data_IF_137072273176
#
_entry.id   IF_137072273176
#
_cell.length_a   1.000
_cell.length_b   1.000
_cell.length_c   1.000
_cell.angle_alpha   90.00
_cell.angle_beta   90.00
_cell.angle_gamma   90.00
#
_symmetry.space_group_name_H-M   'P 1'
#
loop_
_entity.id
_entity.type
_entity.pdbx_description
1 polymer ?
#
# COMPACT_ATOMS: atom_id res chain seq x y z
N UNK A 1 -24.00 3.62 14.28
CA UNK A 1 -25.50 4.60 14.23
C UNK A 1 -25.42 4.32 12.89
N UNK A 2 -26.96 4.88 12.81
CA UNK A 2 -27.90 4.81 10.79
C UNK A 2 -27.61 5.92 10.96
N UNK A 3 -27.58 6.66 10.13
CA UNK A 3 -28.63 7.82 9.77
C UNK A 3 -29.55 8.23 8.86
N UNK A 4 -30.48 8.60 9.63
CA UNK A 4 -31.97 7.97 8.94
C UNK A 4 -32.59 9.54 8.34
N UNK A 5 -33.18 9.73 6.94
CA UNK A 5 -33.94 10.71 7.06
C UNK A 5 -35.67 10.78 7.32
N UNK A 6 -36.19 11.19 8.15
CA UNK A 6 -37.73 11.02 8.58
C UNK A 6 -38.81 12.01 7.67
N UNK A 7 -39.74 11.03 7.87
CA UNK A 7 -40.74 11.80 7.26
C UNK A 7 -41.14 13.43 6.84
N UNK A 8 -40.53 13.96 8.35
CA UNK A 8 -41.13 15.33 8.46
C UNK A 8 -39.55 16.21 7.77
N UNK A 9 -38.49 15.39 7.43
CA UNK A 9 -37.44 16.10 6.73
C UNK A 9 -36.33 15.87 7.62
N UNK A 10 -36.63 15.77 9.01
CA UNK A 10 -34.85 15.54 9.87
C UNK A 10 -34.43 14.76 9.39
N UNK A 11 -32.95 14.71 9.51
CA UNK A 11 -32.00 14.08 9.45
C UNK A 11 -31.35 13.36 10.75
N UNK A 12 -31.80 12.01 11.62
CA UNK A 12 -31.46 11.75 12.77
C UNK A 12 -30.33 10.78 12.51
N UNK A 13 -29.04 11.30 13.89
CA UNK A 13 -28.35 9.68 13.64
C UNK A 13 -28.68 8.93 15.23
N UNK A 14 -28.93 8.05 14.80
CA UNK A 14 -29.26 6.69 15.72
C UNK A 14 -28.52 6.08 16.07
N UNK A 15 -28.38 5.63 17.66
CA UNK A 15 -27.26 4.62 17.71
C UNK A 15 -27.77 3.27 18.96
N UNK A 16 -27.98 2.38 18.64
CA UNK A 16 -28.40 1.46 19.60
C UNK A 16 -29.95 1.27 19.72
N UNK A 17 -31.19 1.96 18.64
CA UNK A 17 -31.85 2.89 19.05
C UNK A 17 -32.10 3.82 19.43
N UNK A 18 -30.90 4.71 19.98
CA UNK A 18 -31.41 6.12 20.72
C UNK A 18 -30.86 7.21 19.46
N UNK A 19 -31.90 8.21 19.48
CA UNK A 19 -31.07 9.15 18.30
C UNK A 19 -29.80 9.75 19.41
N UNK A 20 -29.41 9.71 18.54
CA UNK A 20 -27.94 10.70 19.52
C UNK A 20 -27.72 12.58 18.94
N UNK A 21 -28.29 12.61 17.13
CA UNK A 21 -28.33 13.53 17.07
C UNK A 21 -29.23 13.85 15.86
N UNK A 22 -30.25 14.75 15.80
CA UNK A 22 -30.83 15.21 14.86
C UNK A 22 -30.71 16.99 14.10
N UNK A 23 -30.78 17.51 12.90
CA UNK A 23 -30.71 18.45 11.71
C UNK A 23 -31.90 19.53 12.34
N UNK A 24 -32.81 18.62 12.61
CA UNK A 24 -33.93 19.98 13.63
C UNK A 24 -34.83 21.22 12.58
N UNK A 25 -35.42 20.31 11.08
CA UNK A 25 -35.41 21.15 10.00
C UNK A 25 -37.00 21.07 9.85
N UNK A 26 -38.05 20.23 10.74
CA UNK A 26 -39.45 20.75 10.45
C UNK A 26 -40.32 19.53 11.34
N UNK A 27 -41.67 20.46 11.90
CA UNK A 27 -42.39 19.18 12.35
C UNK A 27 -43.17 18.88 11.61
N UNK A 28 -43.55 19.46 10.13
CA UNK A 28 -44.78 19.32 8.90
C UNK A 28 -44.18 18.24 8.41
N UNK A 29 -45.28 16.70 8.06
CA UNK A 29 -45.06 15.47 7.07
C UNK A 29 -44.87 15.94 5.69
N UNK A 30 -43.92 15.44 5.14
CA UNK A 30 -43.77 16.17 3.76
C UNK A 30 -42.95 15.01 2.90
N UNK A 31 -42.69 15.71 1.55
CA UNK A 31 -41.62 15.41 0.60
C UNK A 31 -40.18 16.08 0.53
N UNK A 32 -39.28 15.24 1.22
CA UNK A 32 -37.90 16.03 1.57
C UNK A 32 -36.88 15.09 0.97
N UNK A 33 -35.71 15.33 0.15
CA UNK A 33 -34.81 14.87 -0.66
C UNK A 33 -33.71 15.69 0.06
N UNK A 34 -32.66 14.38 0.66
CA UNK A 34 -31.27 15.07 1.38
C UNK A 34 -30.05 14.58 0.17
N UNK A 35 -29.61 15.52 -0.10
CA UNK A 35 -28.62 15.58 -1.16
C UNK A 35 -27.29 15.65 -0.55
N UNK A 36 -25.97 14.79 -0.70
CA UNK A 36 -24.09 15.13 -0.48
C UNK A 36 -23.75 15.21 -1.55
N UNK A 37 -23.51 16.58 -1.76
CA UNK A 37 -23.44 17.21 -2.84
C UNK A 37 -21.38 16.53 -3.02
N UNK A 38 -20.70 16.82 -4.66
CA UNK A 38 -20.00 16.35 -4.84
C UNK A 38 -18.32 17.32 -3.90
N UNK A 39 -18.78 18.50 -3.55
CA UNK A 39 -18.28 18.80 -2.29
C UNK A 39 -18.17 18.62 -1.05
N UNK A 40 -18.80 17.88 -0.76
CA UNK A 40 -19.09 17.43 0.44
C UNK A 40 -20.04 18.13 1.31
N UNK A 41 -20.96 19.08 0.64
CA UNK A 41 -22.29 19.60 1.45
C UNK A 41 -23.23 18.61 0.92
N UNK A 42 -23.45 18.41 2.75
CA UNK A 42 -24.92 17.68 3.05
C UNK A 42 -26.12 18.94 2.80
N UNK A 43 -27.12 18.64 2.03
CA UNK A 43 -28.22 19.34 1.23
C UNK A 43 -29.51 18.44 2.00
N UNK A 44 -30.27 19.39 2.61
CA UNK A 44 -31.71 18.50 2.16
C UNK A 44 -32.67 19.86 2.01
N UNK A 45 -33.59 19.28 0.83
CA UNK A 45 -34.28 20.14 -0.20
C UNK A 45 -35.87 19.81 0.41
N UNK A 46 -36.89 20.45 0.24
CA UNK A 46 -38.25 20.74 0.63
C UNK A 46 -39.17 19.91 -1.12
N UNK A 47 -40.43 19.74 -1.04
CA UNK A 47 -40.92 19.46 -2.88
C UNK A 47 -40.70 20.40 -3.45
N UNK A 48 -40.16 21.44 -3.25
CA UNK A 48 -40.18 22.72 -4.12
C UNK A 48 -38.83 22.92 -4.69
N UNK A 49 -38.02 21.96 -4.03
CA UNK A 49 -36.60 22.19 -4.07
C UNK A 49 -36.01 23.75 -3.70
N UNK A 50 -36.38 23.92 -2.45
CA UNK A 50 -35.74 25.21 -1.34
C UNK A 50 -35.22 23.99 -0.25
N UNK A 51 -33.90 24.20 -0.38
CA UNK A 51 -33.20 23.74 0.37
C UNK A 51 -33.66 24.68 1.61
N UNK A 52 -34.14 23.60 2.71
CA UNK A 52 -34.54 23.92 4.63
C UNK A 52 -33.26 23.71 5.24
N UNK A 53 -31.76 22.54 4.95
CA UNK A 53 -31.25 22.75 6.22
C UNK A 53 -29.54 22.17 5.03
N UNK A 54 -28.58 22.28 5.01
CA UNK A 54 -27.65 22.26 5.11
C UNK A 54 -26.38 22.18 5.73
N UNK A 55 -25.33 21.37 5.90
CA UNK A 55 -24.09 20.84 6.69
C UNK A 55 -22.89 22.40 6.90
N UNK A 56 -23.20 22.62 5.82
CA UNK A 56 -22.19 23.70 5.61
C UNK A 56 -20.82 23.48 5.05
N UNK A 57 -20.70 21.95 5.32
CA UNK A 57 -19.49 21.49 5.06
C UNK A 57 -18.74 21.40 3.73
N UNK A 58 -17.97 22.60 3.45
CA UNK A 58 -17.33 22.39 1.69
C UNK A 58 -16.20 22.41 1.99
N UNK A 59 -15.76 21.32 1.17
CA UNK A 59 -14.31 21.46 0.84
C UNK A 59 -14.45 21.36 -1.12
N UNK A 60 -12.81 21.80 -1.19
CA UNK A 60 -12.47 22.06 -2.63
C UNK A 60 -12.51 20.67 -3.64
N UNK A 61 -13.42 19.57 -3.13
CA UNK A 61 -13.37 18.22 -3.38
C UNK A 61 -14.60 18.32 -4.76
N UNK A 62 -14.41 17.68 -5.85
CA UNK A 62 -15.44 17.62 -6.79
C UNK A 62 -15.77 16.46 -7.15
N UNK A 63 -16.59 15.48 -7.04
CA UNK A 63 -16.98 14.29 -6.89
C UNK A 63 -18.07 13.95 -8.51
N UNK A 64 -17.84 12.83 -9.12
CA UNK A 64 -18.28 12.70 -10.32
C UNK A 64 -19.91 11.88 -9.87
N UNK A 65 -19.84 11.88 -8.55
CA UNK A 65 -21.15 10.62 -8.02
C UNK A 65 -21.43 12.06 -6.91
N UNK A 66 -22.64 11.38 -6.62
CA UNK A 66 -23.58 11.64 -5.01
C UNK A 66 -24.75 10.93 -5.02
N UNK A 67 -24.93 10.78 -3.32
CA UNK A 67 -25.85 10.09 -2.25
C UNK A 67 -27.28 10.94 -2.55
N UNK A 68 -27.91 9.91 -2.28
CA UNK A 68 -29.27 10.44 -2.47
C UNK A 68 -30.51 9.63 -1.90
N UNK A 69 -30.92 10.65 -0.43
CA UNK A 69 -32.01 9.88 0.59
C UNK A 69 -33.04 10.64 0.01
N UNK A 70 -34.17 9.64 -0.09
CA UNK A 70 -35.36 10.38 -0.49
C UNK A 70 -36.63 9.67 0.47
N UNK A 71 -37.18 10.44 1.21
CA UNK A 71 -38.27 10.38 2.70
C UNK A 71 -39.27 10.20 2.15
N UNK A 72 -39.98 10.01 0.85
CA UNK A 72 -41.16 9.30 0.38
C UNK A 72 -41.41 7.74 0.34
N UNK A 73 -39.84 6.98 -0.30
CA UNK A 73 -40.17 6.08 -0.55
C UNK A 73 -39.05 5.23 0.10
N UNK A 74 -38.54 5.50 1.43
CA UNK A 74 -37.32 4.84 2.31
C UNK A 74 -36.28 3.96 1.04
N UNK A 75 -35.81 4.95 0.04
CA UNK A 75 -35.28 4.30 -0.63
C UNK A 75 -33.98 5.00 -0.84
N UNK A 76 -32.75 4.65 -0.47
CA UNK A 76 -30.99 4.79 -1.16
C UNK A 76 -30.82 4.77 -2.70
N UNK A 77 -30.71 5.99 -3.17
CA UNK A 77 -30.48 6.31 -4.53
C UNK A 77 -28.97 6.80 -4.93
N UNK A 78 -27.95 6.35 -5.85
CA UNK A 78 -27.10 6.59 -5.75
C UNK A 78 -26.96 7.10 -7.31
N UNK A 79 -26.62 8.43 -7.64
CA UNK A 79 -26.77 9.06 -8.95
C UNK A 79 -25.28 9.59 -9.32
N UNK A 80 -25.22 9.43 -10.70
CA UNK A 80 -24.02 9.78 -11.37
C UNK A 80 -24.21 11.40 -12.21
N UNK A 81 -23.55 12.35 -12.05
CA UNK A 81 -23.46 13.26 -12.50
C UNK A 81 -22.39 14.03 -13.14
N UNK A 82 -22.94 14.32 -14.78
CA UNK A 82 -22.32 15.24 -15.88
C UNK A 82 -23.02 16.19 -15.67
N UNK A 83 -21.81 17.78 -15.68
CA UNK A 83 -22.64 18.76 -16.12
C UNK A 83 -23.93 18.85 -16.89
N UNK A 84 -23.29 17.95 -17.47
CA UNK A 84 -25.02 18.17 -18.73
C UNK A 84 -25.94 17.14 -18.45
N UNK A 85 -25.75 16.43 -17.45
CA UNK A 85 -26.54 14.89 -17.06
C UNK A 85 -26.20 15.00 -14.90
N UNK A 86 -26.77 15.70 -14.34
CA UNK A 86 -26.82 15.80 -13.14
C UNK A 86 -27.44 14.58 -12.49
N UNK A 87 -28.04 14.04 -13.19
CA UNK A 87 -29.19 13.46 -11.64
C UNK A 87 -29.22 11.86 -12.84
N UNK A 88 -28.48 11.31 -13.62
CA UNK A 88 -28.29 9.85 -13.84
C UNK A 88 -28.46 8.93 -12.35
N UNK A 89 -29.79 8.56 -12.36
CA UNK A 89 -29.60 7.04 -11.67
C UNK A 89 -28.67 6.25 -12.11
N UNK A 90 -27.91 5.48 -11.22
CA UNK A 90 -26.99 4.13 -11.13
C UNK A 90 -27.23 3.07 -10.50
N UNK A 91 -28.19 3.19 -9.45
CA UNK A 91 -28.82 2.63 -8.74
C UNK A 91 -29.69 2.71 -7.82
N UNK A 92 -30.69 1.87 -7.31
CA UNK A 92 -31.41 2.21 -5.64
C UNK A 92 -31.66 0.89 -4.92
N UNK A 93 -31.79 1.22 -3.52
CA UNK A 93 -31.58 0.22 -2.70
C UNK A 93 -33.26 -0.82 -2.61
N UNK A 94 -34.02 -0.64 -3.57
CA UNK A 94 -35.26 -1.83 -3.81
C UNK A 94 -34.79 -2.51 -4.75
N UNK A 95 -33.36 -2.28 -5.36
CA UNK A 95 -33.12 -3.28 -6.89
C UNK A 95 -32.76 -4.58 -6.11
N UNK A 96 -32.74 -4.47 -4.91
CA UNK A 96 -31.71 -5.62 -3.64
C UNK A 96 -29.93 -5.61 -3.98
N UNK A 97 -29.64 -6.29 -3.05
CA UNK A 97 -28.50 -6.63 -3.56
C UNK A 97 -27.64 -6.96 -4.82
N UNK A 98 -27.29 -6.67 -5.24
CA UNK A 98 -26.27 -6.41 -7.19
C UNK A 98 -26.03 -8.47 -6.61
N UNK A 99 -27.29 -9.10 -7.64
CA UNK A 99 -27.09 -10.43 -8.05
C UNK A 99 -27.06 -10.82 -9.50
N UNK A 100 -26.61 -11.04 -10.04
CA UNK A 100 -26.38 -11.37 -11.03
C UNK A 100 -24.57 -11.21 -11.85
N UNK A 101 -24.22 -12.26 -12.82
CA UNK A 101 -23.13 -11.83 -13.33
C UNK A 101 -23.26 -10.64 -14.08
N UNK A 102 -22.16 -9.54 -14.20
CA UNK A 102 -22.53 -8.62 -15.06
C UNK A 102 -22.85 -8.65 -16.23
N UNK A 103 -23.70 -7.60 -17.31
CA UNK A 103 -23.91 -7.98 -18.30
C UNK A 103 -22.90 -8.14 -19.35
N UNK A 104 -23.07 -8.86 -20.67
CA UNK A 104 -22.04 -8.71 -21.03
C UNK A 104 -21.50 -7.56 -21.99
N UNK A 105 -20.60 -7.13 -21.59
CA UNK A 105 -19.79 -5.33 -22.21
C UNK A 105 -19.20 -5.97 -23.04
N UNK A 106 -20.65 -5.68 -24.60
CA UNK A 106 -20.60 -5.47 -25.82
C UNK A 106 -20.19 -4.02 -25.83
N UNK A 107 -18.87 -3.57 -25.77
CA UNK A 107 -18.35 -2.12 -26.09
C UNK A 107 -16.82 -1.68 -25.50
N UNK A 108 -15.84 -1.67 -26.38
CA UNK A 108 -14.14 -2.04 -25.85
C UNK A 108 -14.15 -1.15 -24.83
N UNK A 109 -14.13 -1.03 -23.40
CA UNK A 109 -13.22 -0.57 -22.77
C UNK A 109 -11.69 -0.19 -23.16
N UNK A 110 -11.81 1.19 -23.51
CA UNK A 110 -10.89 1.78 -23.98
C UNK A 110 -9.69 1.39 -22.20
N UNK A 111 -8.15 1.32 -22.72
CA UNK A 111 -7.88 1.00 -21.49
C UNK A 111 -7.56 2.07 -20.53
N UNK A 112 -8.34 3.45 -20.52
CA UNK A 112 -8.44 4.19 -19.46
C UNK A 112 -9.11 4.05 -18.22
N UNK A 113 -9.94 3.06 -18.20
CA UNK A 113 -10.95 3.27 -16.99
C UNK A 113 -9.98 2.28 -16.19
N UNK A 114 -8.94 1.67 -15.78
CA UNK A 114 -8.43 0.79 -15.06
C UNK A 114 -6.94 1.93 -14.88
N UNK A 115 -7.07 3.13 -15.20
CA UNK A 115 -6.07 4.14 -13.84
C UNK A 115 -6.19 4.72 -12.67
N UNK A 116 -6.99 3.80 -12.09
CA UNK A 116 -7.41 4.66 -10.91
C UNK A 116 -6.38 5.25 -9.74
N UNK A 117 -4.89 5.21 -10.07
CA UNK A 117 -4.21 5.53 -9.10
C UNK A 117 -4.16 7.32 -9.58
N UNK A 118 -4.48 7.85 -8.40
CA UNK A 118 -4.11 9.34 -8.74
C UNK A 118 -2.43 10.11 -8.04
N UNK A 119 -1.56 9.39 -8.39
CA UNK A 119 -0.18 9.66 -8.12
C UNK A 119 0.26 10.04 -9.39
N UNK A 120 1.48 11.01 -8.90
CA UNK A 120 2.61 10.93 -10.18
C UNK A 120 3.93 10.30 -9.20
N UNK A 121 3.65 9.27 -8.73
CA UNK A 121 4.49 8.63 -8.10
C UNK A 121 4.43 7.49 -8.25
N UNK A 122 5.66 6.43 -8.80
CA UNK A 122 5.50 4.62 -8.56
C UNK A 122 5.64 4.70 -6.98
N UNK A 123 4.51 4.24 -6.60
CA UNK A 123 4.29 3.96 -5.09
C UNK A 123 4.15 2.36 -5.29
N UNK A 124 5.55 2.19 -4.96
CA UNK A 124 5.74 0.21 -4.86
C UNK A 124 5.58 0.07 -3.40
N UNK A 125 5.43 -1.02 -3.27
CA UNK A 125 5.66 -2.21 -2.02
C UNK A 125 5.62 -3.29 -2.48
N UNK A 126 6.48 -3.75 -0.99
CA UNK A 126 7.18 -5.04 -1.15
C UNK A 126 6.00 -6.04 -0.46
N UNK A 127 5.58 -7.51 -1.73
CA UNK A 127 4.90 -8.23 -1.50
C UNK A 127 5.62 -9.74 -1.51
N UNK A 128 4.46 -10.32 -0.51
CA UNK A 128 5.01 -11.63 0.19
C UNK A 128 3.75 -12.73 -0.67
N UNK A 129 4.21 -13.74 -1.81
CA UNK A 129 3.19 -14.23 -2.02
C UNK A 129 3.19 -15.74 -1.55
N UNK A 130 3.60 -15.99 -0.48
CA UNK A 130 3.80 -17.02 0.00
C UNK A 130 2.35 -17.94 0.99
N UNK A 131 1.19 -17.04 1.39
CA UNK A 131 0.67 -17.31 2.27
C UNK A 131 -0.16 -18.15 1.62
N UNK A 132 -0.66 -19.53 2.34
CA UNK A 132 -1.51 -20.79 1.55
C UNK A 132 -1.74 -21.59 2.59
N UNK A 133 -1.70 -22.70 2.06
CA UNK A 133 -2.20 -24.10 3.19
C UNK A 133 -1.75 -24.91 4.72
N UNK A 134 -0.76 -23.59 5.13
CA UNK A 134 0.01 -23.73 6.43
C UNK A 134 -0.59 -22.69 7.50
N UNK A 135 -1.66 -22.22 7.23
CA UNK A 135 -2.20 -20.81 7.95
C UNK A 135 -1.24 -19.80 8.45
N UNK A 136 -0.73 -19.12 7.46
CA UNK A 136 0.54 -18.19 7.77
C UNK A 136 1.96 -18.91 8.45
N UNK A 137 2.30 -19.65 8.25
CA UNK A 137 2.99 -20.77 8.93
C UNK A 137 3.07 -20.99 10.39
N UNK A 138 1.71 -21.37 10.63
CA UNK A 138 1.60 -21.95 11.52
C UNK A 138 1.30 -21.11 12.93
N UNK A 139 0.47 -19.93 12.07
CA UNK A 139 0.05 -18.67 12.75
C UNK A 139 0.97 -18.11 13.80
N UNK A 140 2.17 -17.92 13.25
CA UNK A 140 3.39 -17.53 13.83
C UNK A 140 3.59 -16.21 13.36
N UNK A 141 2.76 -15.15 14.05
CA UNK A 141 3.19 -13.88 14.00
C UNK A 141 2.88 -12.93 15.35
N UNK A 142 2.68 -11.93 15.92
CA UNK A 142 3.38 -11.05 16.73
C UNK A 142 1.24 -10.93 16.82
N UNK A 143 0.53 -10.18 15.88
CA UNK A 143 -0.83 -10.11 15.98
C UNK A 143 -1.70 -11.19 16.19
N UNK A 144 -1.41 -12.48 16.02
CA UNK A 144 -2.04 -13.41 16.35
C UNK A 144 -1.85 -13.75 17.80
N UNK A 145 -0.23 -13.30 18.11
CA UNK A 145 -0.25 -13.93 19.78
C UNK A 145 -0.19 -12.78 20.89
N UNK A 146 -0.89 -11.68 20.44
CA UNK A 146 -1.52 -10.61 21.03
C UNK A 146 -2.59 -11.00 21.31
N UNK A 147 -3.38 -10.18 23.04
CA UNK A 147 -4.44 -10.59 23.30
C UNK A 147 -5.33 -9.35 23.86
N UNK A 148 -7.07 -8.85 23.06
CA UNK A 148 -7.12 -9.71 21.85
C UNK A 148 -6.35 -9.86 20.54
N UNK A 149 -6.05 -11.06 19.48
CA UNK A 149 -5.38 -10.88 18.62
C UNK A 149 -6.53 -9.97 17.06
N UNK A 150 -5.63 -9.76 16.74
CA UNK A 150 -5.69 -8.45 15.50
C UNK A 150 -5.27 -9.51 14.30
N UNK A 151 -6.13 -9.81 13.16
CA UNK A 151 -5.99 -10.64 12.30
C UNK A 151 -5.55 -10.35 11.01
N UNK A 152 -5.56 -10.63 9.93
CA UNK A 152 -5.80 -10.42 8.13
C UNK A 152 -7.69 -9.83 8.29
N UNK A 153 -7.78 -8.95 7.33
CA UNK A 153 -9.72 -8.78 7.18
C UNK A 153 -10.32 -9.63 6.96
N UNK A 154 -8.85 -10.30 5.64
CA UNK A 154 -9.37 -11.24 4.40
C UNK A 154 -9.58 -12.67 5.36
N UNK A 155 -9.49 -12.66 6.74
CA UNK A 155 -8.78 -14.05 7.65
C UNK A 155 -7.29 -14.28 6.97
N UNK A 156 -7.12 -15.48 7.25
CA UNK A 156 -5.99 -16.14 6.83
C UNK A 156 -6.10 -17.12 5.56
N UNK A 157 -5.81 -16.04 4.82
CA UNK A 157 -5.92 -16.45 3.24
C UNK A 157 -5.20 -17.60 2.52
N UNK A 158 -5.73 -18.27 1.71
CA UNK A 158 -4.78 -18.62 0.56
C UNK A 158 -4.15 -17.65 -0.70
N UNK A 159 -3.04 -17.66 -1.10
CA UNK A 159 -2.64 -16.47 -1.80
C UNK A 159 -2.80 -17.02 -3.10
N UNK A 160 -2.95 -18.46 -3.25
CA UNK A 160 -3.00 -18.72 -4.64
C UNK A 160 -4.73 -18.84 -5.20
N UNK A 161 -5.98 -18.20 -4.54
CA UNK A 161 -7.20 -18.00 -4.38
C UNK A 161 -7.36 -16.64 -5.64
N UNK A 162 -7.66 -16.48 -6.82
CA UNK A 162 -7.77 -15.34 -7.93
C UNK A 162 -8.48 -13.95 -7.09
N UNK A 163 -9.33 -14.89 -6.25
CA UNK A 163 -10.18 -13.81 -5.08
C UNK A 163 -9.48 -13.05 -4.08
N UNK A 164 -8.57 -13.28 -3.75
CA UNK A 164 -7.63 -13.28 -2.69
C UNK A 164 -6.61 -11.83 -3.18
N UNK A 165 -6.31 -12.59 -4.45
CA UNK A 165 -5.39 -11.88 -5.10
C UNK A 165 -6.12 -10.21 -5.90
N UNK A 166 -7.32 -10.32 -6.15
CA UNK A 166 -8.00 -9.11 -6.71
C UNK A 166 -8.66 -8.54 -5.37
N UNK A 167 -8.87 -8.84 -4.10
CA UNK A 167 -9.28 -7.86 -3.13
C UNK A 167 -7.54 -7.19 -2.87
N UNK A 168 -6.51 -7.66 -2.76
CA UNK A 168 -5.25 -7.29 -3.00
C UNK A 168 -5.17 -6.10 -3.62
N UNK A 169 -5.52 -6.16 -4.91
CA UNK A 169 -4.79 -5.15 -5.93
C UNK A 169 -6.07 -4.69 -6.02
N UNK A 170 -7.46 -4.46 -5.49
CA UNK A 170 -8.13 -3.56 -4.84
C UNK A 170 -7.77 -2.32 -4.13
N UNK A 171 -7.06 -3.35 -2.57
CA UNK A 171 -6.84 -2.22 -1.60
C UNK A 171 -5.53 -1.82 -1.97
N UNK A 172 -4.70 -2.39 -2.97
CA UNK A 172 -3.37 -1.55 -3.71
C UNK A 172 -3.66 -0.13 -4.01
N UNK A 173 -4.78 -0.34 -5.45
CA UNK A 173 -5.40 0.93 -5.97
C UNK A 173 -5.99 1.60 -5.13
N UNK A 174 -6.66 1.12 -3.56
CA UNK A 174 -6.98 2.46 -2.67
C UNK A 174 -5.64 3.18 -2.32
N UNK A 175 -4.60 2.71 -2.10
CA UNK A 175 -3.94 3.62 -1.52
C UNK A 175 -3.04 3.65 -2.10
N UNK A 176 -3.11 4.16 -3.86
CA UNK A 176 -2.23 4.67 -4.71
C UNK A 176 -1.09 3.63 -5.14
N UNK A 177 -1.09 2.39 -4.95
CA UNK A 177 -0.21 1.22 -5.05
C UNK A 177 -0.30 1.27 -6.75
N UNK A 178 0.88 1.29 -6.93
CA UNK A 178 0.79 0.27 -8.41
C UNK A 178 2.05 -0.22 -8.69
N UNK A 179 2.89 -1.00 -7.95
CA UNK A 179 3.78 -1.68 -8.08
C UNK A 179 3.99 -2.65 -6.80
N UNK A 180 3.70 -3.49 -7.09
CA UNK A 180 3.99 -5.32 -5.81
C UNK A 180 5.88 -5.78 -6.73
N UNK A 181 6.80 -5.35 -5.55
CA UNK A 181 7.57 -6.09 -5.87
C UNK A 181 7.89 -7.34 -4.97
N UNK A 182 7.82 -8.93 -5.81
CA UNK A 182 7.14 -9.85 -5.16
C UNK A 182 8.39 -10.85 -4.81
N UNK A 183 7.75 -10.97 -3.34
CA UNK A 183 9.33 -12.13 -2.97
C UNK A 183 9.49 -13.10 -3.67
N UNK A 184 10.63 -13.89 -3.99
CA UNK A 184 11.24 -14.64 -5.25
C UNK A 184 12.39 -15.88 -5.06
N UNK A 185 11.73 -16.92 -4.60
CA UNK A 185 13.27 -17.58 -4.18
C UNK A 185 13.38 -18.73 -4.95
N UNK A 186 13.06 -18.06 -6.31
CA UNK A 186 13.90 -19.25 -7.38
C UNK A 186 12.60 -19.81 -8.21
N UNK A 187 13.57 -20.69 -9.34
CA UNK A 187 12.14 -21.58 -10.53
C UNK A 187 11.42 -22.75 -9.17
N UNK A 188 10.06 -22.68 -9.64
CA UNK A 188 9.75 -23.96 -9.06
C UNK A 188 9.09 -23.48 -7.70
N UNK A 189 9.36 -23.08 -7.08
CA UNK A 189 9.27 -22.54 -5.66
C UNK A 189 7.80 -21.94 -5.54
N UNK A 190 7.00 -22.20 -4.24
CA UNK A 190 5.86 -21.34 -3.81
C UNK A 190 5.55 -19.85 -4.23
N UNK A 191 6.79 -19.29 -4.02
CA UNK A 191 6.26 -17.68 -4.56
C UNK A 191 6.57 -17.69 -6.27
N UNK A 192 6.81 -18.55 -6.57
CA UNK A 192 7.94 -18.24 -8.30
C UNK A 192 5.62 -18.97 -8.86
N UNK A 193 5.02 -20.10 -8.52
CA UNK A 193 4.24 -19.91 -9.04
C UNK A 193 3.04 -19.28 -8.53
N UNK A 194 2.76 -18.55 -7.51
CA UNK A 194 2.18 -17.88 -7.05
C UNK A 194 1.80 -16.00 -7.83
N UNK A 195 3.26 -16.06 -8.19
CA UNK A 195 3.51 -14.55 -8.88
C UNK A 195 3.37 -14.48 -9.90
N UNK A 196 3.02 -16.10 -10.73
CA UNK A 196 2.68 -16.65 -12.21
C UNK A 196 0.77 -16.52 -12.06
N UNK A 197 0.67 -16.81 -11.03
CA UNK A 197 -1.02 -17.03 -10.23
C UNK A 197 -1.70 -15.20 -10.53
N UNK A 198 -0.93 -14.13 -10.09
CA UNK A 198 -0.69 -13.13 -9.86
C UNK A 198 -0.84 -12.54 -10.87
N UNK A 199 0.33 -12.33 -12.57
CA UNK A 199 0.68 -11.95 -13.26
C UNK A 199 -0.79 -12.48 -14.50
N UNK A 200 -1.11 -13.87 -13.95
CA UNK A 200 -2.68 -14.37 -14.85
C UNK A 200 -3.91 -13.69 -14.43
N UNK A 201 -3.80 -12.79 -13.08
CA UNK A 201 -5.06 -12.72 -12.70
C UNK A 201 -5.92 -11.10 -13.47
N UNK A 202 -7.27 -11.69 -13.88
CA UNK A 202 -7.66 -10.68 -14.70
C UNK A 202 -7.81 -8.69 -13.80
N UNK A 203 -7.72 -8.68 -13.03
CA UNK A 203 -7.73 -7.84 -12.16
C UNK A 203 -6.68 -7.03 -11.77
N UNK A 204 -5.64 -7.54 -12.58
CA UNK A 204 -3.68 -7.17 -12.64
C UNK A 204 -4.11 -5.35 -13.54
N UNK A 205 -4.55 -5.38 -14.40
CA UNK A 205 -4.51 -4.46 -15.22
C UNK A 205 -4.29 -3.18 -14.47
N UNK A 206 -3.17 -2.51 -14.80
CA UNK A 206 -2.87 -1.18 -13.95
C UNK A 206 -1.54 -1.04 -13.13
N UNK A 207 -1.51 -2.54 -12.69
CA UNK A 207 -0.38 -2.59 -11.52
C UNK A 207 0.78 -2.75 -12.39
N UNK A 208 1.78 -2.81 -11.73
CA UNK A 208 3.25 -3.66 -12.40
C UNK A 208 4.30 -4.42 -11.36
N UNK A 209 4.85 -5.02 -11.53
CA UNK A 209 4.55 -6.22 -11.15
C UNK A 209 6.66 -6.44 -10.72
N UNK A 210 7.46 -6.35 -9.92
CA UNK A 210 8.46 -6.92 -10.14
C UNK A 210 9.25 -8.20 -9.22
N UNK A 211 10.25 -8.73 -10.00
CA UNK A 211 10.89 -10.10 -8.75
C UNK A 211 11.70 -9.58 -7.64
N UNK A 212 11.36 -9.65 -6.47
CA UNK A 212 12.32 -10.05 -5.06
C UNK A 212 13.32 -10.79 -4.69
N UNK A 213 14.19 -10.75 -5.11
CA UNK A 213 15.26 -12.00 -5.44
C UNK A 213 15.69 -12.11 -4.14
N UNK A 214 15.29 -13.07 -3.31
CA UNK A 214 15.27 -13.67 -1.64
C UNK A 214 16.91 -14.34 -1.44
N UNK A 215 17.97 -13.51 -1.92
CA UNK A 215 19.07 -14.01 -1.57
C UNK A 215 19.50 -15.14 -0.50
N UNK A 216 19.18 -14.92 0.67
CA UNK A 216 19.41 -15.43 1.78
C UNK A 216 19.18 -17.55 1.64
N UNK A 217 18.33 -17.99 0.70
CA UNK A 217 17.91 -19.28 0.48
C UNK A 217 18.33 -19.26 -0.92
N UNK A 218 18.21 -18.36 -1.91
CA UNK A 218 18.95 -18.83 -3.02
C UNK A 218 20.07 -18.69 -3.32
N UNK A 219 20.68 -17.53 -2.70
CA UNK A 219 22.39 -17.79 -2.67
C UNK A 219 22.36 -18.46 -1.47
N UNK A 220 22.79 -19.49 -1.16
CA UNK A 220 23.16 -20.36 0.52
C UNK A 220 24.68 -19.75 0.89
N UNK A 221 24.33 -19.55 2.38
CA UNK A 221 25.32 -18.91 2.86
C UNK A 221 26.22 -17.51 2.19
N UNK A 222 25.13 -16.87 1.36
CA UNK A 222 26.02 -15.80 0.38
C UNK A 222 27.21 -16.17 -0.31
N UNK A 223 27.65 -17.44 -0.89
CA UNK A 223 28.62 -17.94 -1.25
C UNK A 223 28.54 -18.52 -2.47
N UNK A 224 27.50 -19.42 -3.00
CA UNK A 224 26.93 -20.24 -4.03
C UNK A 224 26.29 -19.46 -5.01
N UNK A 225 26.87 -18.96 -6.47
CA UNK A 225 26.41 -17.68 -7.29
C UNK A 225 25.71 -18.51 -8.53
N UNK A 226 26.60 -19.62 -8.90
CA UNK A 226 26.35 -20.18 -10.43
C UNK A 226 25.46 -20.64 -10.60
N UNK A 227 23.74 -20.91 -9.61
CA UNK A 227 22.77 -20.77 -9.88
C UNK A 227 22.19 -19.85 -10.79
N UNK A 228 22.42 -18.21 -10.25
CA UNK A 228 21.78 -16.99 -10.37
C UNK A 228 21.62 -16.77 -11.80
N UNK A 229 22.56 -16.92 -12.83
CA UNK A 229 22.69 -17.15 -14.10
C UNK A 229 21.47 -17.95 -14.22
N UNK A 230 21.25 -19.36 -14.11
CA UNK A 230 20.12 -19.96 -14.41
C UNK A 230 18.65 -19.50 -13.84
N UNK A 231 18.61 -19.30 -12.60
CA UNK A 231 17.41 -18.37 -12.38
C UNK A 231 16.95 -17.04 -13.43
N UNK A 232 18.01 -16.14 -13.39
CA UNK A 232 17.87 -14.94 -14.53
C UNK A 232 17.18 -15.19 -16.19
N UNK A 233 17.96 -16.52 -16.34
CA UNK A 233 17.44 -16.99 -17.73
C UNK A 233 15.96 -17.33 -17.28
N UNK A 234 15.75 -18.25 -16.75
CA UNK A 234 14.25 -18.27 -16.27
C UNK A 234 13.50 -17.18 -16.25
N UNK A 235 13.59 -16.03 -14.98
CA UNK A 235 12.74 -14.50 -14.59
C UNK A 235 12.59 -13.90 -16.05
N UNK A 236 13.52 -14.61 -17.30
CA UNK A 236 13.61 -13.58 -18.60
C UNK A 236 12.31 -14.40 -19.11
N UNK A 237 12.01 -15.59 -19.09
CA UNK A 237 11.41 -16.23 -20.50
C UNK A 237 10.07 -16.26 -19.84
N UNK A 238 10.09 -16.21 -18.18
CA UNK A 238 8.81 -16.27 -17.63
C UNK A 238 8.12 -14.83 -17.02
N UNK A 239 9.01 -13.83 -17.03
CA UNK A 239 8.23 -12.41 -16.13
C UNK A 239 8.65 -11.08 -17.25
N UNK A 240 9.62 -11.22 -17.81
CA UNK A 240 10.01 -9.96 -18.26
C UNK A 240 10.06 -9.38 -19.66
N UNK A 241 9.18 -10.21 -20.34
CA UNK A 241 7.94 -10.56 -21.77
C UNK A 241 6.80 -9.86 -21.12
N UNK A 242 6.29 -9.60 -20.15
CA UNK A 242 4.74 -9.03 -19.75
C UNK A 242 4.55 -7.75 -19.45
N UNK A 243 3.57 -6.98 -20.16
CA UNK A 243 3.54 -5.97 -20.38
C UNK A 243 3.03 -5.40 -18.59
N UNK A 244 2.70 -6.22 -17.90
CA UNK A 244 2.77 -5.67 -16.55
C UNK A 244 4.25 -5.73 -15.91
N UNK A 245 4.99 -6.45 -16.19
CA UNK A 245 6.45 -6.36 -15.77
C UNK A 245 7.04 -4.56 -15.58
N UNK A 246 7.39 -4.38 -14.46
CA UNK A 246 8.20 -3.34 -14.35
C UNK A 246 9.37 -3.03 -14.96
N UNK A 247 9.57 -2.04 -16.06
CA UNK A 247 10.44 -1.12 -16.73
C UNK A 247 10.89 0.20 -16.50
N UNK A 248 12.44 0.30 -16.69
CA UNK A 248 13.01 1.27 -16.20
C UNK A 248 13.17 1.90 -17.83
N UNK A 249 13.20 2.63 -18.27
CA UNK A 249 14.22 2.92 -20.08
C UNK A 249 14.02 1.70 -20.50
N UNK A 250 13.04 0.69 -20.47
CA UNK A 250 12.66 -0.40 -21.58
C UNK A 250 12.99 -1.90 -20.80
N UNK A 251 14.28 -1.74 -19.57
CA UNK A 251 15.23 -2.56 -18.97
C UNK A 251 14.08 -3.37 -17.74
N UNK A 252 14.04 -4.32 -18.07
CA UNK A 252 13.26 -5.45 -16.86
C UNK A 252 13.84 -4.81 -15.12
N UNK A 253 13.02 -4.49 -14.47
CA UNK A 253 13.36 -4.24 -12.91
C UNK A 253 13.57 -5.13 -12.61
N UNK A 254 14.91 -5.88 -11.64
CA UNK A 254 14.89 -6.75 -10.60
C UNK A 254 15.68 -6.48 -9.48
N UNK A 255 14.72 -6.61 -8.51
CA UNK A 255 15.05 -6.17 -6.93
C UNK A 255 15.88 -7.23 -6.15
N UNK A 256 16.97 -7.17 -5.42
CA UNK A 256 17.74 -7.62 -4.49
C UNK A 256 18.01 -7.88 -3.01
N UNK A 257 17.33 -9.02 -2.55
CA UNK A 257 17.15 -8.75 -1.16
C UNK A 257 18.52 -9.01 -0.74
N UNK A 258 19.51 -7.99 0.23
CA UNK A 258 20.65 -8.23 1.32
C UNK A 258 21.87 -8.30 0.29
N UNK A 259 21.86 -7.48 -0.95
CA UNK A 259 22.80 -6.73 -1.86
C UNK A 259 23.54 -5.99 -0.60
N UNK A 260 23.72 -5.49 0.01
CA UNK A 260 24.73 -5.28 1.64
C UNK A 260 24.99 -6.71 1.92
N UNK A 261 24.92 -7.33 2.42
CA UNK A 261 25.51 -9.00 3.09
C UNK A 261 26.22 -9.09 1.91
N UNK A 262 25.63 -9.28 0.92
CA UNK A 262 26.61 -9.87 -0.82
C UNK A 262 27.73 -8.91 -0.96
N UNK A 263 27.64 -7.75 -0.59
CA UNK A 263 28.80 -6.97 -0.90
C UNK A 263 29.57 -6.83 0.19
N UNK A 264 28.92 -6.84 1.44
CA UNK A 264 30.04 -6.91 2.90
C UNK A 264 31.10 -8.32 2.54
N UNK A 265 30.40 -9.35 1.71
CA UNK A 265 30.80 -10.56 2.08
C UNK A 265 32.12 -10.30 0.77
N UNK A 266 31.82 -9.68 -0.27
CA UNK A 266 32.92 -9.64 -1.08
C UNK A 266 32.20 -10.42 -2.66
N UNK A 267 30.90 -10.50 -2.46
CA UNK A 267 29.84 -11.25 -3.64
C UNK A 267 29.07 -11.11 -4.27
N UNK A 268 29.15 -9.75 -4.39
CA UNK A 268 27.91 -8.49 -4.94
C UNK A 268 28.73 -8.40 -6.54
N UNK A 269 29.59 -8.47 -6.73
CA UNK A 269 30.38 -8.51 -8.02
C UNK A 269 29.76 -9.37 -8.77
N UNK A 270 29.96 -10.80 -8.59
CA UNK A 270 30.07 -12.21 -8.50
C UNK A 270 28.36 -12.34 -9.28
N UNK A 271 27.47 -12.06 -8.34
CA UNK A 271 26.32 -12.66 -7.86
C UNK A 271 25.46 -11.20 -9.47
N UNK A 272 25.73 -9.95 -9.73
CA UNK A 272 24.92 -8.77 -10.23
C UNK A 272 25.85 -9.59 -11.59
N UNK A 273 27.03 -9.95 -11.88
CA UNK A 273 27.38 -10.47 -13.21
C UNK A 273 27.08 -11.36 -13.64
N UNK A 274 26.23 -12.85 -12.86
CA UNK A 274 25.74 -14.00 -13.45
C UNK A 274 24.18 -13.41 -13.66
N UNK A 275 23.23 -12.44 -13.17
CA UNK A 275 21.94 -12.17 -12.81
C UNK A 275 22.16 -11.25 -14.46
N UNK A 276 23.16 -10.08 -14.73
CA UNK A 276 23.17 -9.61 -16.13
C UNK A 276 23.40 -10.39 -16.98
N UNK A 277 24.23 -11.85 -16.86
CA UNK A 277 24.42 -12.99 -17.97
C UNK A 277 23.39 -13.61 -17.98
N UNK A 278 22.83 -14.21 -17.05
CA UNK A 278 21.46 -14.97 -17.87
C UNK A 278 20.33 -14.27 -17.70
N UNK A 279 19.74 -13.17 -17.91
CA UNK A 279 19.19 -12.42 -18.59
C UNK A 279 19.17 -11.90 -20.03
N UNK A 280 20.93 -11.54 -20.27
CA UNK A 280 21.29 -11.65 -21.70
C UNK A 280 21.13 -12.74 -22.64
N UNK A 281 21.46 -13.81 -21.88
CA UNK A 281 21.10 -14.91 -22.57
C UNK A 281 20.05 -15.03 -23.34
N UNK A 282 19.04 -14.24 -23.12
CA UNK A 282 17.42 -14.17 -23.53
C UNK A 282 17.39 -12.67 -24.31
N UNK A 283 18.08 -12.25 -24.21
CA UNK A 283 18.31 -10.65 -24.82
C UNK A 283 17.42 -9.53 -23.98
N UNK A 284 17.81 -9.53 -22.98
CA UNK A 284 17.63 -8.69 -21.83
C UNK A 284 18.41 -8.10 -21.28
N UNK A 285 18.64 -6.61 -21.23
CA UNK A 285 19.70 -5.49 -20.43
C UNK A 285 18.44 -5.62 -18.62
N UNK A 286 19.20 -5.91 -18.09
CA UNK A 286 18.13 -5.74 -16.55
C UNK A 286 18.21 -4.32 -15.42
N UNK A 287 17.31 -3.77 -15.19
CA UNK A 287 17.44 -2.72 -13.99
C UNK A 287 17.54 -3.30 -12.89
N UNK A 288 18.66 -3.27 -11.53
CA UNK A 288 19.21 -3.73 -10.82
C UNK A 288 18.82 -2.67 -9.59
N UNK A 289 17.97 -3.41 -8.48
CA UNK A 289 17.97 -2.50 -7.37
C UNK A 289 18.41 -3.48 -5.98
N UNK A 290 19.45 -2.76 -5.47
CA UNK A 290 19.64 -3.86 -4.34
C UNK A 290 19.33 -2.96 -2.65
N UNK A 291 19.18 -3.44 -2.16
CA UNK A 291 18.47 -2.92 -0.81
C UNK A 291 19.72 -2.31 -0.09
N UNK A 292 21.02 -1.84 -0.53
CA UNK A 292 22.41 -1.54 -0.08
C UNK A 292 22.18 -0.25 0.88
N UNK A 293 21.22 0.91 0.97
CA UNK A 293 20.99 2.32 1.62
C UNK A 293 20.76 2.10 3.24
N UNK A 294 21.50 1.39 4.02
CA UNK A 294 21.25 0.79 4.95
C UNK A 294 22.17 1.43 6.59
N UNK A 295 21.38 2.66 6.76
CA UNK A 295 22.21 3.49 7.72
C UNK A 295 22.56 4.48 7.69
N UNK A 296 24.55 4.38 7.97
CA UNK A 296 25.00 5.53 7.23
C UNK A 296 25.37 5.70 5.67
N UNK A 297 25.00 6.82 4.86
CA UNK A 297 25.72 6.69 3.67
C UNK A 297 27.28 6.48 3.52
N UNK A 298 27.94 6.60 2.78
CA UNK A 298 29.25 6.31 1.94
C UNK A 298 29.89 7.34 2.30
N UNK A 299 31.49 7.79 2.82
CA UNK A 299 31.76 9.20 2.68
C UNK A 299 32.63 9.18 1.46
N UNK A 300 32.89 8.37 0.15
CA UNK A 300 33.17 8.36 -0.61
C UNK A 300 33.15 7.00 -1.77
N UNK A 301 33.97 6.55 -2.65
CA UNK A 301 33.26 5.79 -3.56
C UNK A 301 33.00 4.40 -2.84
N UNK A 302 31.89 4.19 -3.73
CA UNK A 302 30.87 2.83 -3.09
C UNK A 302 30.67 2.03 -4.21
N UNK A 303 31.20 0.64 -4.18
CA UNK A 303 31.35 -0.02 -5.37
C UNK A 303 29.85 -0.34 -5.80
N UNK A 304 29.09 -0.97 -4.58
CA UNK A 304 27.68 -0.89 -5.18
C UNK A 304 27.18 -0.76 -5.87
N UNK A 305 27.19 1.25 -6.07
CA UNK A 305 27.06 1.90 -6.81
C UNK A 305 27.81 2.05 -8.48
N UNK A 306 28.83 1.07 -8.26
CA UNK A 306 29.30 0.35 -10.08
C UNK A 306 28.47 -0.48 -10.73
N UNK A 307 27.74 -1.45 -9.68
CA UNK A 307 27.09 -2.49 -10.01
C UNK A 307 25.49 -2.68 -10.11
N UNK A 308 25.09 -1.77 -9.39
CA UNK A 308 23.40 -1.70 -9.05
C UNK A 308 22.85 -0.22 -10.02
N UNK A 309 22.14 -0.44 -10.27
CA UNK A 309 21.20 0.63 -11.02
C UNK A 309 20.70 1.51 -10.25
N UNK A 310 19.81 0.77 -9.20
CA UNK A 310 18.94 1.74 -7.83
C UNK A 310 20.19 1.37 -6.58
N UNK A 311 19.82 1.78 -5.83
CA UNK A 311 19.72 1.68 -4.13
C UNK A 311 18.76 2.02 -3.64
N UNK A 312 18.39 1.00 -2.78
CA UNK A 312 16.75 0.83 -1.68
C UNK A 312 17.31 0.70 -0.01
N UNK A 313 16.16 1.12 0.43
CA UNK A 313 16.45 0.58 1.77
C UNK A 313 15.23 -0.17 2.55
N UNK A 314 15.67 -1.81 2.64
CA UNK A 314 14.38 -2.34 3.14
C UNK A 314 13.82 -2.41 4.24
N UNK A 315 15.44 -2.57 5.37
CA UNK A 315 15.34 -2.39 6.77
C UNK A 315 15.43 -0.88 7.11
N UNK A 316 14.13 -0.69 7.47
CA UNK A 316 13.62 0.85 7.67
C UNK A 316 14.11 0.98 9.06
N UNK A 317 13.34 -0.54 10.18
CA UNK A 317 13.82 -0.32 11.32
C UNK A 317 15.11 -0.56 11.87
N UNK A 318 15.91 -1.56 11.33
CA UNK A 318 17.10 -1.88 11.30
C UNK A 318 18.10 -0.38 11.27
N UNK A 319 17.93 0.18 10.29
CA UNK A 319 18.57 1.68 10.13
C UNK A 319 18.10 2.95 11.43
N UNK A 320 17.06 3.03 11.55
CA UNK A 320 16.69 3.86 12.90
C UNK A 320 16.99 3.05 14.25
N UNK A 321 17.94 2.19 13.95
CA UNK A 321 18.36 1.13 15.35
C UNK A 321 17.89 1.11 16.26
N UNK A 322 16.96 0.51 15.35
CA UNK A 322 15.59 -0.50 16.79
C UNK A 322 14.92 0.31 17.76
N UNK A 323 14.63 1.02 17.50
CA UNK A 323 13.85 2.20 18.94
C UNK A 323 12.56 1.16 19.21
N UNK A 324 12.01 1.68 20.64
CA UNK A 324 10.28 1.83 20.39
C UNK A 324 9.59 2.15 20.19
N UNK A 325 9.87 3.76 20.39
CA UNK A 325 9.29 5.03 19.27
C UNK A 325 10.82 5.34 18.78
N UNK A 326 10.25 5.86 17.49
CA UNK A 326 11.22 6.46 17.25
C UNK A 326 11.15 7.91 17.49
N UNK A 327 10.26 8.91 17.45
CA UNK A 327 10.68 10.11 17.51
C UNK A 327 11.11 11.06 16.50
N UNK A 328 10.33 12.28 16.79
CA UNK A 328 10.66 13.45 15.45
C UNK A 328 12.27 13.19 15.10
N UNK A 329 12.93 13.65 16.07
CA UNK A 329 14.86 13.81 15.87
C UNK A 329 15.40 12.75 15.61
N UNK A 330 15.07 11.72 15.31
CA UNK A 330 15.16 10.33 14.75
C UNK A 330 14.80 10.06 13.25
N UNK A 331 13.86 10.48 13.20
CA UNK A 331 13.09 10.39 11.73
C UNK A 331 13.71 11.63 10.76
N UNK A 332 14.12 13.05 11.53
CA UNK A 332 14.83 14.38 11.02
C UNK A 332 16.10 13.40 10.28
N UNK A 333 16.84 12.84 11.12
CA UNK A 333 18.24 12.60 11.17
C UNK A 333 17.65 11.03 10.10
N UNK A 334 17.47 10.62 10.30
CA UNK A 334 16.94 8.69 8.92
C UNK A 334 16.78 10.18 7.47
N UNK A 335 16.06 11.06 7.30
CA UNK A 335 15.65 11.84 6.66
C UNK A 335 17.20 12.49 5.68
N UNK A 336 17.81 12.64 7.03
CA UNK A 336 19.09 13.63 6.21
C UNK A 336 20.22 12.42 5.88
N UNK A 337 20.19 11.24 6.34
CA UNK A 337 20.78 9.97 6.17
C UNK A 337 20.33 9.75 4.68
N UNK A 338 18.63 9.71 4.60
CA UNK A 338 18.67 9.03 3.02
C UNK A 338 19.05 10.09 2.39
N UNK A 339 18.82 11.44 2.67
CA UNK A 339 19.07 12.17 1.78
C UNK A 339 20.68 12.35 1.21
N UNK A 340 21.97 11.80 2.20
CA UNK A 340 23.12 11.57 1.99
C UNK A 340 22.98 10.23 1.20
N UNK A 341 22.41 9.40 1.30
CA UNK A 341 22.88 8.11 0.43
C UNK A 341 22.14 8.96 -1.02
N UNK A 342 21.24 9.04 -1.11
CA UNK A 342 20.24 9.93 -2.54
C UNK A 342 21.86 10.61 -3.06
N UNK A 343 22.66 11.48 -2.65
CA UNK A 343 23.49 12.46 -3.09
C UNK A 343 24.81 11.36 -3.13
N UNK A 344 24.79 10.43 -2.59
CA UNK A 344 26.36 9.98 -2.71
C UNK A 344 25.79 9.05 -4.12
N UNK A 345 24.96 8.08 -4.18
CA UNK A 345 24.34 7.15 -5.24
C UNK A 345 24.36 8.29 -6.68
N UNK A 346 24.02 9.67 -6.42
CA UNK A 346 23.51 10.38 -7.60
C UNK A 346 25.02 10.75 -8.27
N UNK A 347 26.08 10.60 -7.39
CA UNK A 347 27.54 11.49 -7.96
C UNK A 347 28.36 10.20 -8.51
N UNK A 348 27.83 8.27 -8.59
CA UNK A 348 28.28 7.63 -8.71
C UNK A 348 27.53 7.09 -9.98
N UNK A 349 26.28 8.01 -10.38
CA UNK A 349 25.46 7.30 -11.61
C UNK A 349 24.62 6.40 -11.16
N UNK A 350 24.16 5.82 -10.07
CA UNK A 350 23.37 5.20 -9.41
C UNK A 350 22.19 5.97 -9.23
N UNK A 351 20.66 4.96 -8.85
CA UNK A 351 19.89 6.19 -8.84
C UNK A 351 19.44 5.73 -7.04
N UNK A 352 18.43 6.35 -6.47
CA UNK A 352 18.14 6.24 -5.25
C UNK A 352 16.49 6.02 -4.90
N UNK A 353 15.73 4.75 -4.10
CA UNK A 353 14.60 4.51 -3.98
C UNK A 353 14.88 4.82 -2.36
N UNK A 354 13.56 5.55 -1.96
CA UNK A 354 13.84 6.00 -0.70
C UNK A 354 12.32 4.79 -0.21
N UNK A 355 12.72 4.66 1.39
CA UNK A 355 11.07 3.38 1.76
C UNK A 355 10.78 4.11 2.67
N UNK A 356 9.55 3.88 3.14
CA UNK A 356 8.90 3.43 4.21
C UNK A 356 8.50 2.60 4.99
N UNK A 357 7.99 2.64 6.63
CA UNK A 357 7.85 0.96 7.09
C UNK A 357 6.74 1.79 8.31
N UNK A 358 5.50 1.42 8.70
CA UNK A 358 4.87 1.14 9.49
C UNK A 358 5.29 1.05 10.72
N UNK A 359 5.79 0.06 11.28
CA UNK A 359 6.45 -0.47 12.36
C UNK A 359 7.41 -1.93 12.02
N UNK A 360 7.17 -2.74 13.51
CA UNK A 360 8.22 -3.87 13.09
C UNK A 360 8.08 -4.54 14.85
N UNK A 361 7.73 -6.13 14.62
CA UNK A 361 7.76 -6.41 15.49
C UNK A 361 7.85 -8.64 15.28
N UNK A 362 9.06 -8.85 15.35
CA UNK A 362 9.37 -10.13 14.45
C UNK A 362 9.21 -10.90 16.11
N UNK A 363 8.41 -10.67 17.05
CA UNK A 363 8.60 -11.68 18.06
C UNK A 363 7.57 -12.59 18.18
N UNK A 364 6.43 -12.42 17.28
CA UNK A 364 5.68 -13.78 17.01
C UNK A 364 6.48 -15.58 16.09
N UNK A 365 7.38 -14.99 15.35
CA UNK A 365 8.03 -15.72 14.82
C UNK A 365 9.68 -15.94 15.33
N UNK A 366 10.20 -15.20 15.84
CA UNK A 366 11.79 -15.58 15.80
C UNK A 366 11.83 -14.99 17.63
N UNK A 367 12.86 -15.85 18.53
CA UNK A 367 13.55 -15.37 19.42
C UNK A 367 14.27 -15.13 19.94
N UNK A 368 14.50 -13.87 19.31
CA UNK A 368 16.14 -12.58 18.85
C UNK A 368 16.06 -11.70 19.78
N UNK A 369 15.27 -11.54 20.71
CA UNK A 369 14.84 -10.08 21.96
C UNK A 369 15.00 -9.24 21.37
N UNK A 370 14.10 -8.75 19.95
CA UNK A 370 14.09 -7.46 19.04
C UNK A 370 12.58 -6.58 19.81
N UNK A 371 13.54 -5.37 20.06
CA UNK A 371 12.61 -4.66 20.78
C UNK A 371 11.65 -4.26 19.86
N UNK A 372 10.03 -4.53 19.63
CA UNK A 372 9.28 -3.82 18.89
C UNK A 372 9.29 -1.98 18.74
N UNK A 373 9.38 -1.94 17.49
CA UNK A 373 9.32 -0.68 17.03
C UNK A 373 7.14 -0.22 17.11
N UNK A 374 6.76 0.83 17.60
CA UNK A 374 5.38 1.55 17.63
C UNK A 374 4.95 2.01 15.96
N UNK A 375 3.75 1.71 15.61
CA UNK A 375 3.28 2.05 14.75
C UNK A 375 2.87 3.71 15.14
N UNK A 376 3.37 4.41 16.30
CA UNK A 376 3.32 5.69 16.92
C UNK A 376 4.84 6.82 17.08
N UNK A 377 5.19 7.63 16.18
CA UNK A 377 5.78 8.58 16.09
C UNK A 377 6.56 8.48 17.60
N UNK A 378 5.82 8.75 18.85
CA UNK A 378 6.04 8.97 20.25
C UNK A 378 4.59 8.58 21.15
N UNK A 379 5.57 8.45 22.09
CA UNK A 379 4.34 7.57 23.16
C UNK A 379 2.82 8.38 23.60
N UNK A 380 2.93 9.43 22.76
CA UNK A 380 1.61 10.63 22.71
C UNK A 380 1.32 10.89 21.65
N UNK A 381 1.56 10.26 20.50
CA UNK A 381 1.06 10.40 19.24
C UNK A 381 0.08 9.47 18.94
N UNK A 382 -0.36 9.64 17.69
CA UNK A 382 -1.94 9.10 17.28
C UNK A 382 -1.33 7.65 16.44
N UNK A 383 -1.70 6.73 16.58
CA UNK A 383 -1.07 5.39 15.32
C UNK A 383 -1.40 5.73 13.79
N UNK A 384 -0.18 5.26 13.00
CA UNK A 384 0.56 5.67 11.86
C UNK A 384 0.92 6.96 11.76
N UNK A 385 1.00 7.64 13.00
CA UNK A 385 2.26 8.79 12.66
C UNK A 385 2.85 8.48 12.76
N UNK A 386 3.93 7.67 12.76
CA UNK A 386 5.32 7.29 12.40
C UNK A 386 5.31 6.90 10.96
N UNK A 387 4.35 6.31 10.55
CA UNK A 387 4.39 5.70 8.75
C UNK A 387 3.89 7.33 7.86
N UNK A 388 3.18 8.40 8.31
CA UNK A 388 3.19 9.08 7.64
C UNK A 388 4.11 9.91 7.61
N UNK A 389 4.66 10.21 8.80
CA UNK A 389 6.16 11.30 8.65
C UNK A 389 6.98 10.42 7.46
N UNK A 390 7.31 9.44 8.14
CA UNK A 390 8.65 8.51 6.90
C UNK A 390 8.01 8.29 4.87
N UNK A 391 6.56 7.88 4.92
CA UNK A 391 6.21 8.24 3.51
C UNK A 391 6.32 9.71 3.20
N UNK A 392 6.16 10.55 3.67
CA UNK A 392 6.37 12.16 3.21
C UNK A 392 7.81 12.23 3.43
N UNK A 393 8.47 12.03 4.27
CA UNK A 393 10.16 12.25 3.58
C UNK A 393 10.28 11.43 2.53
N UNK A 394 9.64 10.18 2.15
CA UNK A 394 10.36 9.60 0.99
C UNK A 394 9.46 9.82 -0.11
N UNK A 395 8.13 10.33 -0.35
CA UNK A 395 8.20 11.46 -1.55
C UNK A 395 8.78 12.79 -1.59
N UNK A 396 9.31 13.19 -0.48
CA UNK A 396 10.43 14.20 -1.15
C UNK A 396 11.69 14.03 -1.65
N UNK A 397 11.84 12.50 -1.24
CA UNK A 397 13.36 12.45 -2.09
C UNK A 397 13.21 11.21 -2.99
N UNK A 398 12.11 10.89 -3.98
CA UNK A 398 12.28 10.40 -4.97
C UNK A 398 13.33 10.67 -5.81
N UNK A 399 13.47 10.02 -6.86
CA UNK A 399 14.46 10.31 -8.07
C UNK A 399 13.81 10.47 -9.01
N UNK A 400 13.51 11.08 -9.84
CA UNK A 400 13.01 11.37 -11.14
C UNK A 400 13.07 10.25 -11.57
N UNK A 401 14.46 9.68 -12.73
CA UNK A 401 14.81 8.40 -13.29
C UNK A 401 13.98 7.17 -12.63
N UNK A 402 13.59 7.09 -12.00
CA UNK A 402 12.97 5.44 -11.15
C UNK A 402 11.40 6.21 -11.71
N UNK A 403 10.57 7.05 -12.52
CA UNK A 403 9.21 7.33 -11.78
C UNK A 403 8.55 7.96 -10.87
N UNK A 404 9.84 8.57 -9.68
CA UNK A 404 9.55 9.12 -8.83
C UNK A 404 9.13 8.05 -7.18
N UNK A 405 9.92 6.73 -7.89
CA UNK A 405 9.59 5.69 -7.03
C UNK A 405 10.03 5.71 -5.52
N UNK A 406 8.69 5.37 -4.78
CA UNK A 406 8.81 4.80 -3.13
C UNK A 406 8.80 3.27 -3.05
N UNK A 407 9.50 2.76 -2.08
CA UNK A 407 8.63 1.54 -1.07
C UNK A 407 8.33 1.34 -0.37
N UNK A 408 7.01 0.92 0.21
CA UNK A 408 6.68 0.19 1.60
C UNK A 408 7.09 -0.97 1.76
N UNK A 409 7.71 -1.23 2.77
CA UNK A 409 7.93 -2.55 3.44
C UNK A 409 6.82 -2.71 4.64
N UNK A 410 6.16 -3.13 4.27
CA UNK A 410 5.56 -3.63 3.33
C UNK A 410 4.42 -3.85 3.29
N UNK A 411 3.73 -4.65 2.21
CA UNK A 411 2.10 -4.87 1.88
C UNK A 411 1.47 -6.02 2.93
N UNK A 412 2.33 -7.28 2.65
CA UNK A 412 1.28 -8.25 3.79
C UNK A 412 2.90 -8.84 4.13
N UNK A 413 3.51 -8.67 4.95
CA UNK A 413 4.88 -8.98 5.87
C UNK A 413 4.31 -9.49 7.38
N UNK A 414 3.60 -10.23 7.23
CA UNK A 414 2.84 -10.57 8.87
C UNK A 414 3.35 -10.89 9.50
N UNK A 415 4.75 -11.81 9.38
CA UNK A 415 5.29 -12.12 10.30
C UNK A 415 7.02 -11.12 10.96
N UNK A 416 6.68 -9.55 10.19
CA UNK A 416 7.20 -8.84 10.87
C UNK A 416 6.63 -7.74 11.34
N UNK A 417 5.55 -8.08 11.58
CA UNK A 417 4.18 -6.98 11.35
C UNK A 417 4.53 -6.00 10.82
N UNK A 418 4.84 -5.80 9.51
CA UNK A 418 5.69 -4.18 8.58
C UNK A 418 4.21 -4.29 7.47
N UNK A 419 3.09 -4.91 7.92
CA UNK A 419 1.76 -4.99 6.58
C UNK A 419 1.39 -3.34 6.55
N UNK A 420 0.85 -3.10 5.79
CA UNK A 420 -0.31 -2.19 5.23
C UNK A 420 -1.40 -2.56 4.94
N UNK A 421 -1.40 -3.87 5.07
CA UNK A 421 -2.24 -4.77 4.89
C UNK A 421 -4.06 -4.78 6.06
N UNK A 422 -4.78 -4.42 5.54
CA UNK A 422 -6.05 -4.17 6.90
C UNK A 422 -5.90 -4.91 7.87
N UNK A 423 -5.82 -5.06 9.09
CA UNK A 423 -6.17 -5.57 10.33
C UNK A 423 -7.86 -5.47 10.50
N UNK A 424 -8.28 -6.54 11.37
CA UNK A 424 -9.28 -6.87 11.70
C UNK A 424 -8.97 -6.90 13.18
N UNK A 425 -9.84 -6.15 14.38
CA UNK A 425 -9.65 -6.55 15.79
C UNK A 425 -10.31 -5.45 16.52
N UNK A 426 -10.47 -5.48 17.74
CA UNK A 426 -11.11 -4.68 18.79
C UNK A 426 -10.35 -3.90 19.94
N UNK A 427 -10.29 -3.01 20.54
CA UNK A 427 -9.44 -1.84 20.81
C UNK A 427 -7.91 -1.83 21.01
N UNK A 428 -7.76 -1.52 21.85
CA UNK A 428 -6.15 -1.31 21.97
C UNK A 428 -5.55 -2.22 22.98
N UNK A 429 -4.06 -2.86 22.48
CA UNK A 429 -3.92 -3.98 23.55
C UNK A 429 -2.15 -4.13 23.53
N UNK A 430 -1.87 -3.85 24.97
CA UNK A 430 -0.21 -4.25 25.13
C UNK A 430 0.21 -5.34 25.55
N UNK A 431 -0.49 -6.75 25.84
CA UNK A 431 -0.28 -8.01 25.95
C UNK A 431 -0.42 -9.21 25.01
N UNK A 432 0.31 -10.02 25.31
CA UNK A 432 0.95 -10.07 26.61
C UNK A 432 2.89 -9.56 26.42
N UNK A 433 3.05 -8.98 27.44
CA UNK A 433 4.56 -8.10 27.17
C UNK A 433 5.85 -8.97 26.83
N UNK A 434 5.48 -10.49 26.74
CA UNK A 434 6.44 -11.71 25.95
C UNK A 434 6.51 -11.00 24.57
N UNK A 435 5.34 -10.61 23.53
CA UNK A 435 5.19 -10.24 22.30
C UNK A 435 5.42 -8.72 22.09
N UNK A 436 4.48 -7.75 22.97
CA UNK A 436 4.85 -7.00 22.67
C UNK A 436 5.66 -5.84 23.36
N UNK A 437 6.14 -6.09 24.21
CA UNK A 437 7.40 -5.49 24.90
C UNK A 437 6.86 -4.35 25.90
N UNK A 438 5.39 -4.33 26.34
CA UNK A 438 4.96 -2.77 26.16
C UNK A 438 4.70 -1.82 25.29
N UNK A 439 4.57 -2.10 23.61
CA UNK A 439 4.13 -1.52 22.83
C UNK A 439 2.87 -1.61 23.05
N UNK A 440 2.03 -0.95 22.27
CA UNK A 440 0.54 -0.81 21.98
C UNK A 440 0.13 -0.58 20.74
N UNK A 441 -0.99 -1.73 20.63
CA UNK A 441 -1.15 -2.58 19.68
C UNK A 441 -2.57 -2.36 19.33
N UNK A 442 -3.07 -1.54 18.00
CA UNK A 442 -4.58 -1.43 17.58
C UNK A 442 -4.65 -1.70 16.20
N UNK A 443 -5.96 -2.18 15.95
CA UNK A 443 -6.66 -3.13 15.02
C UNK A 443 -6.74 -1.78 14.08
N UNK A 444 -6.50 -1.60 12.76
CA UNK A 444 -6.52 -0.27 12.20
C UNK A 444 -7.40 -0.02 11.34
N UNK A 445 -7.54 -1.39 10.61
CA UNK A 445 -8.81 -1.36 9.31
C UNK A 445 -8.08 -0.73 8.39
N UNK A 446 -8.27 0.11 7.37
CA UNK A 446 -7.90 0.57 6.17
C UNK A 446 -6.09 1.97 6.44
N UNK A 447 -6.34 1.89 8.16
CA UNK A 447 -5.70 3.35 8.43
C UNK A 447 -4.36 3.51 7.56
N UNK A 448 -3.80 2.62 7.12
CA UNK A 448 -2.00 2.92 6.41
C UNK A 448 -2.55 2.46 5.21
N UNK A 449 -3.80 2.13 4.03
CA UNK A 449 -4.02 2.41 3.07
C UNK A 449 -3.87 3.73 2.45
N UNK A 450 -5.10 4.52 3.90
CA UNK A 450 -5.89 5.84 3.88
C UNK A 450 -4.42 6.71 4.02
N UNK A 451 -3.80 6.60 4.70
CA UNK A 451 -2.21 7.46 5.01
C UNK A 451 -1.18 7.60 3.79
N UNK A 452 -1.46 6.02 3.14
CA UNK A 452 -0.64 6.10 1.88
C UNK A 452 -1.34 6.72 0.50
N UNK A 453 -2.35 6.60 0.22
CA UNK A 453 -3.26 7.51 -0.58
C UNK A 453 -3.46 9.04 0.00
N UNK A 454 -3.27 9.34 1.39
CA UNK A 454 -3.50 10.97 1.21
C UNK A 454 -2.15 11.60 0.90
N UNK A 455 -0.98 11.05 1.26
CA UNK A 455 0.03 11.65 1.67
C UNK A 455 0.98 11.59 0.25
N UNK A 456 0.66 10.32 -1.08
CA UNK A 456 1.01 10.18 -2.29
C UNK A 456 0.10 10.86 -3.29
N UNK A 457 -1.05 11.41 -2.95
CA UNK A 457 -2.13 11.94 -4.00
C UNK A 457 -1.57 13.17 -4.57
N UNK A 458 -1.95 13.50 -5.81
CA UNK A 458 -1.12 14.36 -6.91
C UNK A 458 -1.67 15.86 -6.42
N UNK A 459 -2.47 15.80 -5.71
CA UNK A 459 -3.45 17.46 -5.33
C UNK A 459 -2.07 17.77 -3.96
N UNK A 460 -2.02 16.88 -3.27
CA UNK A 460 -0.88 16.95 -2.03
C UNK A 460 0.21 17.88 -1.99
N UNK A 461 0.90 17.53 -3.48
CA UNK A 461 2.71 18.49 -3.75
C UNK A 461 1.99 19.66 -4.31
N UNK A 462 1.16 20.08 -4.60
CA UNK A 462 1.03 21.60 -5.41
C UNK A 462 0.50 21.80 -4.14
N UNK A 463 0.36 22.00 -2.67
CA UNK A 463 0.34 22.77 -1.68
C UNK A 463 1.94 23.52 -1.24
N UNK A 464 2.43 22.44 -1.20
CA UNK A 464 4.05 22.60 -1.14
C UNK A 464 4.50 23.63 -1.58
N UNK A 465 4.19 23.67 -2.82
CA UNK A 465 5.25 24.89 -3.83
C UNK A 465 4.61 26.22 -3.68
N UNK A 466 3.57 26.59 -2.92
CA UNK A 466 3.15 27.75 -2.80
C UNK A 466 3.99 28.69 -1.44
N UNK A 467 4.60 27.94 -0.83
CA UNK A 467 5.53 28.80 0.63
C UNK A 467 6.72 28.83 0.64
N UNK A 468 7.46 28.79 -0.67
CA UNK A 468 8.59 29.28 -1.13
C UNK A 468 8.92 30.25 -1.33
#
# INVERSE_FOLDING_TARGET
GILIQERNGNLALVHQGDEVWTSSISEEEGSYTTTLQGDGNLLTMDANNNVVWASDSHSDIHTDYFLCLTSNKDELEVFRGTPENPFAKVWSSIDGPITGPPPPYNSPVTNADFSMTNSDHTVGVYYYPWYGNTDFNGRNYAREKINPPQLPSLGEYDQREPEVISEHLKMSRMANVNLWVTSWWGPGSATDRNTKAILENRDLPGMKIALFYETSGTIPNFSYVDNVKDHLAYAADNYFGSEHYLKINGRPVFFVYLARVLSQNGRLEAAVKEMREGARTRGYEIYIVGDSAFYKPPRGDYQAFELLDAVTNYDVYGSLGRPEYAGKQLIDQERDRQEGWRQAARKQGCDFIPAAEPGYNDNGVRNNNHQPMSRKLCRNCGFGSLFRELVQNAVEQCDFETGNMLMVTSFNEWHEDTQIEPVQGEGTTVNPNQITRGVDYQAYGTQYLDILREVTDRTSTTTARRHH
#
